data_IF_894246667263
#
_entry.id   IF_894246667263
#
_cell.length_a   1.000
_cell.length_b   1.000
_cell.length_c   1.000
_cell.angle_alpha   90.00
_cell.angle_beta   90.00
_cell.angle_gamma   90.00
#
_symmetry.space_group_name_H-M   'P 1'
#
loop_
_entity.id
_entity.type
_entity.pdbx_description
1 polymer ?
#
# COMPACT_ATOMS: atom_id res chain seq x y z
N UNK A 1 -29.11 10.45 31.11
CA UNK A 1 -30.82 10.70 31.36
C UNK A 1 -31.23 10.06 29.99
N UNK A 2 -32.39 9.10 29.70
CA UNK A 2 -32.91 8.48 28.78
C UNK A 2 -33.03 9.72 27.94
N UNK A 3 -32.93 8.60 26.67
CA UNK A 3 -32.95 10.03 25.43
C UNK A 3 -34.33 10.08 25.39
N UNK A 4 -34.93 11.22 25.16
CA UNK A 4 -36.79 11.53 24.51
C UNK A 4 -37.35 10.41 23.08
N UNK A 5 -37.95 10.01 23.77
CA UNK A 5 -38.48 8.66 22.79
C UNK A 5 -38.09 7.40 23.22
N UNK A 6 -37.04 7.61 23.19
CA UNK A 6 -36.34 6.08 23.63
C UNK A 6 -35.89 5.76 25.15
N UNK A 7 -37.17 5.24 25.76
CA UNK A 7 -36.36 5.04 27.53
C UNK A 7 -35.42 3.60 27.63
N UNK A 8 -35.59 2.74 26.58
CA UNK A 8 -34.45 1.99 26.69
C UNK A 8 -32.88 2.62 26.57
N UNK A 9 -32.72 3.63 25.92
CA UNK A 9 -31.17 4.64 25.72
C UNK A 9 -31.02 5.35 26.39
N UNK A 10 -30.31 4.96 27.53
CA UNK A 10 -29.42 5.90 28.08
C UNK A 10 -28.53 7.20 27.65
N UNK A 11 -28.22 8.36 27.91
CA UNK A 11 -27.77 9.10 27.21
C UNK A 11 -26.44 9.48 28.42
N UNK A 12 -25.21 8.85 27.75
CA UNK A 12 -23.61 8.81 28.20
C UNK A 12 -23.14 9.81 27.56
N UNK A 13 -22.07 10.46 28.20
CA UNK A 13 -20.95 11.86 28.14
C UNK A 13 -20.25 10.32 27.49
N UNK A 14 -19.74 9.30 27.35
CA UNK A 14 -19.29 8.40 27.12
C UNK A 14 -19.34 7.99 25.43
N UNK A 15 -18.34 9.03 24.36
CA UNK A 15 -18.04 8.89 23.26
C UNK A 15 -17.37 7.72 23.15
N UNK A 16 -18.08 6.11 22.37
CA UNK A 16 -17.85 4.98 22.40
C UNK A 16 -15.84 4.67 22.27
N UNK A 17 -15.52 3.82 22.94
CA UNK A 17 -14.17 3.83 22.79
C UNK A 17 -14.08 3.09 21.67
N UNK A 18 -13.45 3.63 20.97
CA UNK A 18 -12.44 3.33 19.60
C UNK A 18 -11.43 2.33 20.21
N UNK A 19 -11.24 1.18 19.81
CA UNK A 19 -9.97 0.80 20.59
C UNK A 19 -8.77 0.97 19.67
N UNK A 20 -7.36 0.58 20.38
CA UNK A 20 -6.49 0.98 20.03
C UNK A 20 -6.47 -0.24 18.62
N UNK A 21 -5.94 0.28 17.45
CA UNK A 21 -6.13 -0.49 16.29
C UNK A 21 -4.47 -0.64 15.98
N UNK A 22 -3.87 -1.86 15.37
CA UNK A 22 -2.55 -2.04 14.66
C UNK A 22 -2.69 -1.79 13.85
N UNK A 23 -1.51 -1.32 13.18
CA UNK A 23 -2.13 -0.61 11.46
C UNK A 23 -2.00 -2.03 10.69
N UNK A 24 -1.69 -3.28 10.80
CA UNK A 24 -1.61 -4.12 9.91
C UNK A 24 -3.41 -4.91 10.12
N UNK A 25 -4.36 -4.16 10.52
CA UNK A 25 -5.91 -4.62 10.30
C UNK A 25 -5.83 -3.32 9.63
N UNK A 26 -5.96 -2.91 8.42
CA UNK A 26 -5.75 -1.95 7.29
C UNK A 26 -7.35 -1.40 7.07
N UNK A 27 -8.49 -2.47 7.10
CA UNK A 27 -9.58 -1.95 7.38
C UNK A 27 -10.32 -1.37 8.32
N UNK A 28 -9.66 -1.79 9.48
CA UNK A 28 -9.96 -1.43 11.34
C UNK A 28 -9.09 -0.16 11.49
N UNK A 29 -8.41 0.39 10.91
CA UNK A 29 -7.28 1.25 10.78
C UNK A 29 -8.21 2.59 9.94
N UNK A 30 -8.40 2.64 8.86
CA UNK A 30 -8.95 3.05 7.41
C UNK A 30 -10.47 3.77 8.65
N UNK A 31 -11.33 2.41 9.33
CA UNK A 31 -12.38 2.81 9.69
C UNK A 31 -12.51 3.42 10.70
N UNK A 32 -11.36 3.93 11.74
CA UNK A 32 -11.33 4.51 13.00
C UNK A 32 -10.62 5.87 12.51
N UNK A 33 -9.92 5.75 11.49
CA UNK A 33 -9.40 7.43 10.78
C UNK A 33 -10.94 8.17 10.32
N UNK A 34 -11.68 7.60 9.34
CA UNK A 34 -12.90 8.02 9.39
C UNK A 34 -14.04 8.11 10.36
N UNK A 35 -14.30 7.54 11.06
CA UNK A 35 -14.73 7.58 12.75
C UNK A 35 -14.39 9.40 13.53
N UNK A 36 -12.74 9.39 13.35
CA UNK A 36 -12.70 10.31 13.78
C UNK A 36 -12.93 11.79 12.88
N UNK A 37 -12.99 11.83 11.94
CA UNK A 37 -13.03 12.54 11.13
C UNK A 37 -14.47 13.10 10.64
N UNK A 38 -15.07 12.02 10.14
CA UNK A 38 -16.49 11.51 9.53
C UNK A 38 -17.89 12.51 10.84
N UNK A 39 -18.38 13.37 10.99
CA UNK A 39 -19.22 14.16 12.53
C UNK A 39 -20.64 13.20 12.23
N UNK A 40 -20.64 12.66 13.13
CA UNK A 40 -22.59 11.67 12.94
C UNK A 40 -22.45 11.14 11.90
N UNK A 41 -21.53 9.74 11.49
CA UNK A 41 -22.17 8.60 10.88
C UNK A 41 -23.16 7.71 11.29
N UNK A 42 -24.34 8.09 10.72
CA UNK A 42 -25.46 7.22 10.81
C UNK A 42 -25.47 5.77 10.43
N UNK A 43 -24.94 5.15 9.19
CA UNK A 43 -24.26 4.10 9.32
C UNK A 43 -22.84 3.99 8.67
N UNK A 44 -22.51 3.17 8.19
CA UNK A 44 -21.29 2.57 7.58
C UNK A 44 -21.18 3.27 6.39
N UNK A 45 -22.03 2.90 5.18
CA UNK A 45 -22.26 3.57 3.87
C UNK A 45 -21.56 5.53 3.83
N UNK A 46 -22.50 5.62 5.18
CA UNK A 46 -22.39 7.80 5.36
C UNK A 46 -20.55 7.72 5.40
N UNK A 47 -19.97 6.62 5.81
CA UNK A 47 -18.67 6.80 6.66
C UNK A 47 -17.46 6.75 5.39
N UNK A 48 -18.22 6.25 4.30
CA UNK A 48 -17.81 6.07 2.56
C UNK A 48 -18.30 7.42 2.00
N UNK A 49 -19.22 7.87 2.20
CA UNK A 49 -19.88 8.56 1.06
C UNK A 49 -18.94 10.27 1.18
N UNK A 50 -17.89 10.44 0.35
CA UNK A 50 -17.08 11.88 0.66
C UNK A 50 -17.80 12.60 -0.80
N UNK A 51 -18.11 13.63 -0.65
CA UNK A 51 -18.58 15.09 -1.18
C UNK A 51 -20.16 13.88 -2.36
N UNK A 52 -20.83 13.08 -1.70
CA UNK A 52 -21.80 13.02 -2.57
C UNK A 52 -21.57 11.24 -3.13
N UNK A 53 -20.01 11.22 -3.27
CA UNK A 53 -19.77 10.00 -3.80
C UNK A 53 -19.74 8.79 -2.82
N UNK A 54 -19.65 7.53 -2.93
CA UNK A 54 -19.39 6.56 -2.53
C UNK A 54 -18.97 5.84 -2.89
N UNK A 55 -17.34 5.92 -1.77
CA UNK A 55 -16.01 4.99 -1.87
C UNK A 55 -16.40 3.63 -1.73
N UNK A 56 -15.85 2.52 -2.68
CA UNK A 56 -15.68 0.77 -2.02
C UNK A 56 -15.10 0.46 -0.51
N UNK A 57 -14.08 1.37 -0.63
CA UNK A 57 -13.18 0.73 0.44
C UNK A 57 -13.11 2.14 1.89
N UNK A 58 -12.72 1.64 2.64
CA UNK A 58 -12.47 2.95 3.98
C UNK A 58 -11.51 3.04 3.18
N UNK A 59 -9.97 3.26 3.07
CA UNK A 59 -8.96 3.11 2.47
C UNK A 59 -9.14 4.79 1.33
N UNK A 60 -9.73 4.12 0.46
CA UNK A 60 -10.30 5.24 -0.91
C UNK A 60 -11.23 6.51 -0.07
N UNK A 61 -12.28 6.33 0.77
CA UNK A 61 -13.01 7.35 1.93
C UNK A 61 -11.83 8.16 2.68
N UNK A 62 -10.69 7.58 3.11
CA UNK A 62 -9.59 8.32 3.52
C UNK A 62 -8.70 9.14 2.53
N UNK A 63 -8.87 8.17 1.86
CA UNK A 63 -7.84 8.76 0.58
C UNK A 63 -8.64 10.07 0.10
N UNK A 64 -9.76 10.47 -0.35
CA UNK A 64 -10.34 11.28 -1.28
C UNK A 64 -10.85 12.31 0.06
N UNK A 65 -10.86 11.88 1.64
CA UNK A 65 -10.64 13.39 2.63
C UNK A 65 -9.32 13.63 2.80
N UNK A 66 -7.86 13.31 2.06
CA UNK A 66 -6.82 13.52 2.20
C UNK A 66 -6.03 13.15 3.42
N UNK A 67 -6.89 12.61 3.67
CA UNK A 67 -6.30 11.78 5.39
C UNK A 67 -5.55 11.12 5.29
N UNK A 68 -4.77 10.07 4.22
CA UNK A 68 -3.79 9.74 3.81
C UNK A 68 -2.55 10.46 3.45
N UNK A 69 -1.43 10.14 3.47
CA UNK A 69 -0.46 11.03 3.19
C UNK A 69 -0.27 10.82 1.16
N UNK A 70 -0.23 11.76 0.61
CA UNK A 70 -0.18 11.77 -0.78
C UNK A 70 1.41 10.72 -0.73
N UNK A 71 1.18 10.49 -1.53
CA UNK A 71 2.87 9.49 -1.86
C UNK A 71 3.23 10.01 -2.83
N UNK A 72 3.23 11.26 -3.36
CA UNK A 72 3.92 12.25 -4.05
C UNK A 72 5.41 12.58 -3.19
N UNK A 73 5.47 12.28 -1.70
CA UNK A 73 7.14 12.01 -1.42
C UNK A 73 7.89 11.01 -1.98
N UNK A 74 7.33 9.68 -1.51
CA UNK A 74 7.60 8.91 -2.22
C UNK A 74 8.40 8.91 -3.66
N UNK A 75 6.95 8.73 -4.70
CA UNK A 75 7.37 9.01 -5.94
C UNK A 75 8.66 10.10 -6.58
N UNK A 76 8.33 11.32 -5.59
CA UNK A 76 9.28 12.24 -6.13
C UNK A 76 10.96 11.29 -5.18
N UNK A 77 11.25 10.72 -4.40
CA UNK A 77 12.15 10.28 -3.69
C UNK A 77 12.69 9.28 -4.86
N UNK A 78 11.77 8.18 -5.15
CA UNK A 78 11.98 7.11 -6.25
C UNK A 78 12.40 7.54 -7.36
N UNK A 79 11.94 8.95 -7.94
CA UNK A 79 12.25 9.55 -9.06
C UNK A 79 13.66 10.35 -8.95
N UNK A 80 13.90 10.76 -8.01
CA UNK A 80 15.39 10.93 -7.96
C UNK A 80 16.69 9.87 -7.64
N UNK A 81 16.28 8.62 -7.03
CA UNK A 81 17.15 7.52 -7.20
C UNK A 81 17.13 7.07 -8.16
N UNK A 82 16.38 7.31 -9.41
CA UNK A 82 16.58 6.87 -10.53
C UNK A 82 17.60 7.16 -11.71
N UNK A 83 17.78 8.56 -11.05
CA UNK A 83 18.79 9.61 -11.90
C UNK A 83 20.00 9.19 -11.07
N UNK A 84 20.16 8.10 -9.61
CA UNK A 84 21.65 8.37 -8.96
C UNK A 84 22.05 7.21 -8.79
N UNK A 85 21.00 6.20 -8.70
CA UNK A 85 21.37 5.51 -7.83
C UNK A 85 20.90 3.69 -8.93
N UNK A 86 21.93 2.80 -8.47
CA UNK A 86 21.87 1.60 -9.14
C UNK A 86 19.97 0.70 -8.96
N UNK A 87 19.77 -0.20 -9.69
CA UNK A 87 18.41 -1.01 -9.44
C UNK A 87 18.24 -2.09 -8.24
N UNK A 88 19.23 -2.28 -7.83
CA UNK A 88 19.68 -2.44 -6.71
C UNK A 88 19.83 -1.56 -5.45
N UNK A 89 19.96 -0.51 -5.34
CA UNK A 89 19.59 0.41 -4.42
C UNK A 89 18.21 0.79 -4.55
N UNK A 90 17.86 0.97 -5.75
CA UNK A 90 16.27 1.49 -5.79
C UNK A 90 15.42 0.05 -5.48
N UNK A 91 15.70 -1.28 -5.26
CA UNK A 91 14.64 -2.27 -4.69
C UNK A 91 14.92 -1.78 -2.98
N UNK A 92 16.28 -1.64 -2.95
CA UNK A 92 16.55 -1.29 -1.30
C UNK A 92 15.72 -0.52 -0.58
N UNK A 93 15.59 0.88 -1.01
CA UNK A 93 14.64 1.91 -0.70
C UNK A 93 13.15 1.65 -1.34
N UNK A 94 12.69 0.93 -2.01
CA UNK A 94 11.14 0.62 -2.55
C UNK A 94 11.10 -0.42 -1.45
N UNK A 95 11.72 -1.04 -0.82
CA UNK A 95 11.79 -2.33 0.47
C UNK A 95 11.15 -1.31 1.67
N UNK A 96 12.05 -0.55 2.15
CA UNK A 96 11.82 0.65 3.26
C UNK A 96 10.69 1.31 3.35
N UNK A 97 10.63 1.52 1.50
CA UNK A 97 9.34 2.52 1.59
C UNK A 97 7.83 2.00 1.77
N UNK A 98 8.08 0.36 1.61
CA UNK A 98 7.02 -0.26 2.17
C UNK A 98 6.82 -0.27 3.03
N UNK A 99 7.60 -0.58 4.06
CA UNK A 99 7.47 -0.66 5.38
C UNK A 99 6.90 0.50 6.07
N UNK A 100 6.78 1.57 5.91
CA UNK A 100 5.86 2.76 6.09
C UNK A 100 4.41 2.84 5.77
N UNK A 101 4.18 1.77 5.21
CA UNK A 101 2.65 1.50 4.68
C UNK A 101 2.08 2.82 3.56
N UNK A 102 2.95 2.97 2.37
CA UNK A 102 2.41 3.80 1.86
C UNK A 102 0.85 3.32 1.03
N UNK A 103 0.40 4.78 0.67
CA UNK A 103 -0.94 5.01 0.75
C UNK A 103 -1.55 4.20 -1.12
N UNK A 104 -0.44 3.43 -1.57
CA UNK A 104 -0.71 3.10 -2.81
C UNK A 104 0.80 1.96 -3.33
N UNK A 105 1.21 1.37 -2.79
CA UNK A 105 2.34 0.68 -3.30
C UNK A 105 2.05 0.06 -4.77
N UNK A 106 1.17 -0.56 -5.12
CA UNK A 106 0.93 -0.98 -6.15
C UNK A 106 1.30 0.23 -7.36
N UNK A 107 0.53 1.09 -7.34
CA UNK A 107 1.16 2.10 -8.13
C UNK A 107 2.54 2.62 -8.11
N UNK A 108 3.17 3.13 -7.01
CA UNK A 108 4.48 2.93 -7.25
C UNK A 108 5.29 2.04 -7.82
N UNK A 109 4.85 0.38 -7.61
CA UNK A 109 5.59 -0.50 -8.61
C UNK A 109 5.44 -0.28 -9.54
N UNK A 110 4.07 -0.16 -10.31
CA UNK A 110 4.06 -0.02 -11.75
C UNK A 110 4.97 1.35 -12.40
N UNK A 111 4.51 2.33 -11.95
CA UNK A 111 5.49 3.73 -11.96
C UNK A 111 7.14 2.85 -12.34
N UNK A 112 7.82 2.21 -11.05
CA UNK A 112 9.11 2.11 -11.13
C UNK A 112 9.91 0.98 -11.57
N UNK A 113 9.01 -0.37 -11.53
CA UNK A 113 9.31 -1.56 -12.01
C UNK A 113 10.34 -1.81 -12.86
N UNK A 114 10.47 -0.97 -14.35
CA UNK A 114 11.29 -0.56 -14.95
C UNK A 114 12.80 -0.68 -14.52
N UNK A 115 13.05 0.85 -13.78
CA UNK A 115 14.00 0.90 -12.77
C UNK A 115 14.83 -0.14 -11.75
N UNK A 116 13.86 -0.63 -11.26
CA UNK A 116 14.12 -1.80 -10.43
C UNK A 116 14.29 -3.07 -11.05
N UNK A 117 14.63 -3.34 -12.06
CA UNK A 117 14.50 -4.27 -12.86
C UNK A 117 15.55 -3.97 -14.14
N UNK A 118 16.05 -3.75 -14.20
CA UNK A 118 17.29 -2.77 -15.29
C UNK A 118 18.48 -4.26 -15.23
N UNK A 119 19.18 -4.11 -14.00
CA UNK A 119 19.93 -4.81 -14.01
C UNK A 119 19.36 -5.97 -14.09
N UNK A 120 18.78 -6.92 -14.23
CA UNK A 120 18.02 -8.32 -14.53
C UNK A 120 18.38 -8.25 -16.19
N UNK A 121 17.53 -7.27 -16.56
CA UNK A 121 17.16 -7.11 -18.17
C UNK A 121 18.73 -7.36 -18.74
N UNK A 122 19.92 -6.23 -17.94
CA UNK A 122 21.21 -6.37 -18.48
C UNK A 122 21.45 -7.51 -18.66
N UNK A 123 21.65 -8.25 -17.52
CA UNK A 123 22.87 -9.87 -17.13
C UNK A 123 21.28 -10.62 -18.36
N UNK A 124 20.45 -11.02 -18.25
CA UNK A 124 19.70 -12.04 -19.61
C UNK A 124 20.55 -11.33 -20.42
N UNK A 125 20.27 -9.84 -21.20
CA UNK A 125 20.90 -9.83 -22.36
C UNK A 125 22.35 -9.90 -22.41
N UNK A 126 23.70 -9.47 -21.58
CA UNK A 126 24.28 -10.27 -21.66
C UNK A 126 24.72 -12.50 -21.90
N UNK A 127 23.95 -13.13 -21.00
CA UNK A 127 23.92 -14.57 -21.37
C UNK A 127 23.70 -14.72 -22.39
N UNK A 128 22.41 -13.51 -23.12
CA UNK A 128 22.17 -14.08 -24.49
C UNK A 128 22.59 -13.61 -25.89
N UNK A 129 23.53 -12.96 -26.43
CA UNK A 129 23.66 -11.54 -26.80
C UNK A 129 23.05 -11.50 -28.55
N UNK A 130 22.88 -12.99 -28.89
CA UNK A 130 22.00 -13.03 -30.60
C UNK A 130 20.27 -12.83 -29.73
N UNK A 131 19.79 -12.77 -28.91
CA UNK A 131 18.47 -12.27 -28.84
C UNK A 131 17.96 -10.99 -28.70
N UNK A 132 17.43 -10.04 -28.84
CA UNK A 132 16.40 -9.00 -28.36
C UNK A 132 15.55 -9.36 -27.75
N UNK A 133 16.43 -9.04 -26.11
CA UNK A 133 14.99 -9.55 -25.18
C UNK A 133 14.63 -7.85 -24.70
N UNK A 134 13.91 -7.64 -24.56
CA UNK A 134 13.13 -6.43 -23.74
C UNK A 134 12.22 -7.11 -22.55
N UNK A 135 11.79 -6.12 -21.64
CA UNK A 135 11.02 -6.15 -20.23
C UNK A 135 9.81 -7.03 -20.79
N UNK A 136 9.90 -7.78 -19.79
CA UNK A 136 8.57 -9.16 -20.02
C UNK A 136 8.30 -9.25 -18.63
N UNK A 137 7.12 -10.05 -18.22
CA UNK A 137 6.47 -10.62 -16.80
C UNK A 137 7.60 -11.56 -16.34
N UNK A 138 8.26 -12.02 -16.65
CA UNK A 138 9.51 -13.06 -16.32
C UNK A 138 10.36 -11.95 -15.28
N UNK A 139 10.94 -11.15 -16.07
CA UNK A 139 11.97 -10.24 -15.55
C UNK A 139 11.31 -9.17 -14.19
N UNK A 140 9.75 -8.77 -14.13
CA UNK A 140 8.87 -8.74 -13.33
C UNK A 140 8.72 -9.42 -12.46
N UNK A 141 8.72 -10.52 -12.58
CA UNK A 141 8.39 -11.52 -11.29
C UNK A 141 9.80 -11.78 -10.87
N UNK A 142 10.93 -11.86 -11.48
CA UNK A 142 12.42 -11.87 -10.97
C UNK A 142 12.81 -10.79 -9.53
N UNK A 143 12.06 -9.70 -10.14
CA UNK A 143 12.16 -8.65 -9.20
C UNK A 143 11.94 -8.23 -8.19
N UNK A 144 10.20 -8.79 -8.04
CA UNK A 144 9.26 -9.19 -7.20
C UNK A 144 9.55 -10.23 -6.14
N UNK A 145 10.24 -11.27 -6.16
CA UNK A 145 10.96 -12.49 -5.70
C UNK A 145 12.18 -11.76 -4.66
N UNK A 146 12.70 -10.71 -5.51
CA UNK A 146 14.09 -10.00 -4.79
C UNK A 146 13.53 -9.38 -3.99
N UNK A 147 12.71 -8.64 -4.14
CA UNK A 147 11.99 -7.08 -3.65
C UNK A 147 11.18 -7.98 -2.38
N UNK A 148 10.78 -9.20 -2.56
CA UNK A 148 9.98 -9.77 -1.18
C UNK A 148 10.83 -10.32 0.04
N UNK A 149 12.22 -11.04 -0.82
CA UNK A 149 12.98 -11.65 0.23
C UNK A 149 14.01 -10.42 0.68
N UNK A 150 13.89 -9.10 0.54
CA UNK A 150 13.94 -7.79 1.25
C UNK A 150 13.71 -7.51 2.28
N UNK A 151 12.15 -7.32 1.91
CA UNK A 151 10.82 -7.22 2.90
C UNK A 151 10.95 -8.21 3.91
N UNK A 152 10.71 -9.61 3.61
CA UNK A 152 10.77 -10.34 4.68
C UNK A 152 12.51 -10.02 5.78
N UNK A 153 13.56 -9.57 5.12
CA UNK A 153 14.44 -9.42 6.17
C UNK A 153 14.10 -8.37 6.65
N UNK A 154 13.38 -7.15 6.29
CA UNK A 154 13.15 -6.05 7.22
C UNK A 154 12.36 -6.06 8.05
N UNK A 155 11.31 -6.52 7.94
CA UNK A 155 10.10 -6.49 8.92
C UNK A 155 9.15 -8.05 8.60
N UNK A 156 9.80 -9.12 8.06
CA UNK A 156 9.13 -10.72 7.90
C UNK A 156 7.44 -10.25 7.40
N UNK A 157 7.22 -9.44 6.40
CA UNK A 157 6.22 -9.49 5.49
C UNK A 157 6.35 -9.73 4.19
N UNK A 158 5.43 -10.45 3.69
CA UNK A 158 5.36 -10.80 2.50
C UNK A 158 4.92 -9.95 1.31
N UNK A 159 4.93 -9.99 0.48
CA UNK A 159 4.49 -9.01 -0.77
C UNK A 159 2.98 -8.52 -0.82
N UNK A 160 2.31 -9.74 -0.80
CA UNK A 160 1.11 -9.68 -0.13
C UNK A 160 0.52 -9.41 1.11
N UNK A 161 0.76 -9.03 1.83
CA UNK A 161 0.48 -8.91 3.37
C UNK A 161 0.53 -6.73 2.79
N UNK A 162 1.21 -6.43 2.46
CA UNK A 162 1.82 -5.06 2.12
C UNK A 162 0.70 -4.55 0.40
N UNK A 163 0.02 -5.54 0.16
CA UNK A 163 -0.69 -5.20 -0.68
C UNK A 163 0.05 -5.03 -2.50
N UNK A 164 1.23 -5.48 -2.47
CA UNK A 164 1.91 -5.82 -3.46
C UNK A 164 1.23 -6.87 -4.57
N UNK A 165 1.88 -7.46 -6.01
CA UNK A 165 1.56 -8.50 -6.49
C UNK A 165 1.96 -9.54 -5.97
N UNK A 166 1.97 -11.12 -5.36
CA UNK A 166 2.98 -11.76 -5.38
C UNK A 166 3.47 -12.68 -6.52
N UNK A 167 5.11 -12.39 -6.15
CA UNK A 167 5.87 -13.29 -7.01
C UNK A 167 5.94 -14.55 -7.12
N UNK A 168 5.30 -14.83 -8.28
CA UNK A 168 5.92 -16.74 -8.79
C UNK A 168 7.11 -17.22 -8.62
N UNK A 169 7.48 -17.92 -7.75
CA UNK A 169 8.35 -18.87 -7.18
C UNK A 169 7.96 -20.08 -7.93
N UNK A 170 8.45 -20.54 -9.37
CA UNK A 170 8.09 -21.65 -10.03
C UNK A 170 8.67 -22.44 -9.23
N UNK A 171 8.01 -23.91 -7.67
CA UNK A 171 8.49 -24.57 -7.76
C UNK A 171 8.47 -25.80 -8.49
N UNK A 172 9.27 -25.94 -9.51
CA UNK A 172 9.47 -27.27 -10.45
C UNK A 172 10.41 -28.14 -9.50
N UNK A 173 8.93 -28.80 -8.96
CA UNK A 173 9.30 -30.62 -8.71
C UNK A 173 10.22 -30.88 -9.79
#
# INVERSE_FOLDING_TARGET
MPEEGHPEIMKTNAIGRVYTVHPNNAECFYLRMLLHEIRGPTNFTDLRTIDGYICHTYREACQRLGLLENDNHWELTLQEATLTASAEQIRELFAIILTTNPSNPKQLWDSFKRNMSDDILYQIRQANPELIIEFNDDIFNETLIRLEDKCLAINNQTLVEIGMPAPQRNNTF
#
